data_IF_863955397053
#
_entry.id   IF_863955397053
#
_cell.length_a   1.000
_cell.length_b   1.000
_cell.length_c   1.000
_cell.angle_alpha   90.00
_cell.angle_beta   90.00
_cell.angle_gamma   90.00
#
_symmetry.space_group_name_H-M   'P 1'
#
loop_
_entity.id
_entity.type
_entity.pdbx_description
1 polymer ?
#
# COMPACT_ATOMS: atom_id res chain seq x y z
N UNK A 1 -9.14 -1.59 -14.09
CA UNK A 1 -8.39 -1.62 -13.19
C UNK A 1 -8.52 -0.06 -12.85
N UNK A 2 -8.27 0.89 -13.34
CA UNK A 2 -7.89 2.28 -13.23
C UNK A 2 -9.26 2.47 -11.80
N UNK A 3 -10.25 2.55 -12.59
CA UNK A 3 -11.75 2.85 -12.19
C UNK A 3 -11.83 2.45 -10.29
N UNK A 4 -11.02 1.43 -10.49
CA UNK A 4 -11.02 0.17 -8.84
C UNK A 4 -10.00 1.31 -8.20
N UNK A 5 -8.96 1.11 -8.69
CA UNK A 5 -7.26 1.17 -7.70
C UNK A 5 -7.12 2.44 -7.75
N UNK A 6 -7.78 3.45 -8.46
CA UNK A 6 -7.48 5.04 -8.60
C UNK A 6 -9.05 5.64 -8.12
N UNK A 7 -9.41 5.62 -8.82
CA UNK A 7 -11.04 6.40 -8.74
C UNK A 7 -11.66 5.61 -7.50
N UNK A 8 -11.66 4.41 -6.93
CA UNK A 8 -12.21 4.41 -6.13
C UNK A 8 -11.22 4.15 -4.65
N UNK A 9 -9.87 5.16 -4.87
CA UNK A 9 -9.47 5.99 -3.71
C UNK A 9 -9.88 7.20 -3.64
N UNK A 10 -9.82 8.12 -5.15
CA UNK A 10 -10.25 9.50 -5.40
C UNK A 10 -11.23 9.88 -4.83
N UNK A 11 -12.60 9.12 -5.41
CA UNK A 11 -13.77 9.73 -4.95
C UNK A 11 -14.13 9.53 -3.82
N UNK A 12 -13.71 8.67 -2.31
CA UNK A 12 -13.92 8.52 -1.25
C UNK A 12 -13.28 9.72 -0.76
N UNK A 13 -12.26 10.28 -0.95
CA UNK A 13 -11.20 11.03 -0.30
C UNK A 13 -12.15 12.39 -0.53
N UNK A 14 -12.80 12.66 -2.14
CA UNK A 14 -13.26 13.69 -2.15
C UNK A 14 -14.36 14.13 -1.22
N UNK A 15 -14.80 12.83 -0.97
CA UNK A 15 -16.36 12.77 -0.05
C UNK A 15 -16.27 13.37 1.42
N UNK A 16 -14.99 12.38 2.29
CA UNK A 16 -14.79 12.48 3.32
C UNK A 16 -14.08 13.58 3.96
N UNK A 17 -13.07 14.28 3.38
CA UNK A 17 -12.62 15.28 3.56
C UNK A 17 -13.50 16.77 3.75
N UNK A 18 -14.35 16.67 3.02
CA UNK A 18 -15.10 18.08 3.38
C UNK A 18 -15.05 18.18 5.51
N UNK A 19 -15.66 16.91 5.76
CA UNK A 19 -16.20 17.01 7.25
C UNK A 19 -14.70 17.07 8.25
N UNK A 20 -13.19 16.36 7.70
CA UNK A 20 -12.14 16.23 8.16
C UNK A 20 -11.87 17.85 7.99
N UNK A 21 -11.62 19.01 7.15
CA UNK A 21 -11.38 20.46 7.13
C UNK A 21 -12.25 21.08 8.07
N UNK A 22 -13.35 20.96 7.86
CA UNK A 22 -14.20 21.67 9.08
C UNK A 22 -13.77 21.09 10.69
N UNK A 23 -13.81 20.18 11.16
CA UNK A 23 -12.92 19.53 12.39
C UNK A 23 -11.59 20.10 12.87
N UNK A 24 -10.84 20.26 11.14
CA UNK A 24 -9.23 20.27 11.13
C UNK A 24 -8.23 19.39 12.07
N UNK A 25 -8.73 17.89 11.55
CA UNK A 25 -8.53 16.85 11.98
C UNK A 25 -8.43 15.95 11.15
N UNK A 26 -7.40 15.19 11.34
CA UNK A 26 -7.73 13.49 9.95
C UNK A 26 -6.77 12.72 9.98
N UNK A 27 -6.66 11.69 9.88
CA UNK A 27 -5.94 10.55 8.83
C UNK A 27 -6.34 9.67 7.93
N UNK A 28 -5.65 10.22 6.55
CA UNK A 28 -6.16 9.24 5.19
C UNK A 28 -4.69 8.11 5.12
N UNK A 29 -5.16 7.00 4.84
CA UNK A 29 -4.12 6.00 4.78
C UNK A 29 -4.57 5.41 3.60
N UNK A 30 -3.97 5.38 2.42
CA UNK A 30 -4.18 4.96 1.24
C UNK A 30 -3.39 3.85 1.24
N UNK A 31 -4.16 3.01 0.19
CA UNK A 31 -3.15 1.34 0.27
C UNK A 31 -2.43 1.15 -1.06
N UNK A 32 -1.15 1.64 -1.40
CA UNK A 32 -0.58 1.81 -2.66
C UNK A 32 -0.19 0.07 -2.80
N UNK A 33 1.31 0.13 -3.20
CA UNK A 33 1.91 -1.53 -3.18
C UNK A 33 3.60 -1.29 -3.26
N UNK A 34 4.03 -2.32 -3.58
CA UNK A 34 4.98 -2.28 -3.92
C UNK A 34 5.58 -2.13 -5.65
N UNK A 35 3.92 -2.23 -6.25
CA UNK A 35 4.59 -2.09 -7.79
C UNK A 35 4.46 -0.38 -7.59
N UNK A 36 4.13 0.20 -6.67
CA UNK A 36 3.85 1.60 -6.54
C UNK A 36 5.66 2.42 -6.59
N UNK A 37 6.46 1.72 -6.47
CA UNK A 37 7.66 1.44 -6.22
C UNK A 37 8.96 0.57 -7.31
N UNK A 38 8.07 -0.40 -7.58
CA UNK A 38 8.74 -1.24 -8.41
C UNK A 38 7.80 -1.63 -9.17
N UNK A 39 8.42 -1.50 -10.60
CA UNK A 39 7.67 -2.16 -11.98
C UNK A 39 8.04 -3.59 -11.45
N UNK A 40 6.81 -4.12 -11.78
CA UNK A 40 6.30 -5.64 -11.84
C UNK A 40 6.31 -6.47 -13.30
N UNK A 41 6.37 -7.39 -13.81
CA UNK A 41 6.36 -7.41 -15.09
C UNK A 41 4.70 -8.22 -15.00
N UNK A 42 3.92 -8.09 -16.39
CA UNK A 42 2.58 -8.98 -16.57
C UNK A 42 1.54 -7.76 -15.80
N UNK A 43 1.79 -6.74 -15.03
CA UNK A 43 0.57 -6.01 -14.10
C UNK A 43 0.75 -4.65 -14.34
N UNK A 44 0.99 -4.14 -15.55
CA UNK A 44 1.13 -2.53 -16.51
C UNK A 44 0.19 -1.84 -15.38
N UNK A 45 -1.32 -1.85 -16.07
CA UNK A 45 -2.38 -1.37 -15.48
C UNK A 45 -2.36 -0.93 -13.94
N UNK A 46 -2.14 -2.34 -13.76
CA UNK A 46 -2.34 -2.78 -11.71
C UNK A 46 -1.39 -1.42 -11.38
N UNK A 47 0.64 -1.66 -11.62
CA UNK A 47 1.20 -1.09 -11.26
C UNK A 47 1.24 0.84 -11.98
N UNK A 48 0.61 1.15 -12.56
CA UNK A 48 0.42 2.48 -12.72
C UNK A 48 -0.82 2.87 -12.45
N UNK A 49 -1.74 2.46 -11.70
CA UNK A 49 -3.16 2.72 -10.73
C UNK A 49 -2.17 3.01 -9.71
N UNK A 50 -1.50 1.96 -8.79
CA UNK A 50 -0.54 2.22 -7.85
C UNK A 50 0.47 3.33 -7.37
N UNK A 51 1.07 3.44 -8.68
CA UNK A 51 1.91 4.56 -8.96
C UNK A 51 0.85 6.00 -8.48
N UNK A 52 0.35 6.10 -9.47
CA UNK A 52 -0.66 7.57 -8.94
C UNK A 52 -1.14 7.50 -7.76
N UNK A 53 -1.58 6.28 -7.12
CA UNK A 53 -1.66 6.21 -5.59
C UNK A 53 -0.69 6.77 -4.80
N UNK A 54 0.77 6.96 -5.29
CA UNK A 54 1.41 7.18 -4.66
C UNK A 54 1.71 8.75 -4.50
N UNK A 55 1.35 9.19 -5.31
CA UNK A 55 1.41 10.51 -5.84
C UNK A 55 0.66 11.47 -5.60
N UNK A 56 -0.75 10.65 -5.83
CA UNK A 56 -2.14 10.83 -4.93
C UNK A 56 -1.76 11.46 -3.58
N UNK A 57 -1.48 10.58 -2.84
CA UNK A 57 -0.80 10.65 -1.32
C UNK A 57 -0.04 11.60 -1.26
N UNK A 58 0.59 12.11 -1.70
CA UNK A 58 1.90 13.05 -1.70
C UNK A 58 1.28 14.34 -1.95
N UNK A 59 0.61 14.82 -2.98
CA UNK A 59 -0.06 15.83 -3.15
C UNK A 59 -1.09 16.03 -2.22
N UNK A 60 -2.16 14.96 -1.70
CA UNK A 60 -3.10 15.59 -0.48
C UNK A 60 -2.48 15.24 0.95
N UNK A 61 -0.97 14.92 0.66
CA UNK A 61 -0.31 15.32 2.43
C UNK A 61 -0.02 17.14 2.28
N UNK A 62 0.35 17.70 1.16
CA UNK A 62 0.94 18.76 1.12
C UNK A 62 -0.70 19.67 1.39
N UNK A 63 -1.40 19.21 0.35
CA UNK A 63 -2.70 20.05 -0.27
C UNK A 63 -3.78 20.43 1.06
N UNK A 64 -3.68 19.58 2.18
CA UNK A 64 -4.39 19.40 3.30
C UNK A 64 -3.93 19.58 4.74
N UNK A 65 -2.26 19.83 4.52
CA UNK A 65 -1.27 20.11 5.57
C UNK A 65 -1.23 20.80 6.47
N UNK A 66 -1.95 22.12 6.03
CA UNK A 66 -2.48 23.34 6.93
C UNK A 66 -3.76 23.12 7.58
N UNK A 67 -4.49 21.94 7.02
CA UNK A 67 -6.38 21.76 7.45
C UNK A 67 -6.37 20.67 8.68
N UNK A 68 -4.44 20.64 9.11
CA UNK A 68 -4.54 19.56 10.39
C UNK A 68 -4.97 18.14 9.60
N UNK A 69 -4.91 17.65 8.45
CA UNK A 69 -5.14 16.52 8.30
C UNK A 69 -3.92 15.81 7.56
N UNK A 70 -3.49 14.59 7.90
CA UNK A 70 -2.50 13.55 7.47
C UNK A 70 -2.69 12.80 6.05
N UNK A 71 -1.88 12.34 4.94
CA UNK A 71 -2.61 11.78 4.14
C UNK A 71 -0.85 10.68 4.26
N UNK A 72 -1.11 9.33 4.63
CA UNK A 72 -0.16 8.77 4.03
C UNK A 72 -0.09 7.34 3.29
N UNK A 73 0.42 6.40 2.98
CA UNK A 73 0.08 5.24 1.82
C UNK A 73 0.74 3.96 3.01
N UNK A 74 0.36 2.78 2.98
CA UNK A 74 0.67 1.74 3.11
C UNK A 74 0.93 0.78 1.84
N UNK A 75 2.21 0.51 1.08
CA UNK A 75 2.93 -0.24 0.28
C UNK A 75 2.76 -1.87 0.81
N UNK A 76 1.82 -2.56 0.60
CA UNK A 76 1.88 -3.97 0.82
C UNK A 76 2.73 -4.70 0.05
N UNK A 77 3.80 -5.31 0.42
CA UNK A 77 4.35 -6.48 -0.57
C UNK A 77 3.97 -8.14 -1.16
N UNK A 78 3.83 -9.05 -0.92
CA UNK A 78 2.92 -10.07 -1.24
C UNK A 78 2.43 -10.78 0.01
N UNK A 79 1.01 -11.21 0.27
CA UNK A 79 0.64 -11.66 1.11
C UNK A 79 -0.32 -12.52 0.03
N UNK A 80 0.04 -14.08 0.97
CA UNK A 80 -0.89 -14.94 1.33
C UNK A 80 -2.57 -14.43 1.08
N UNK A 81 -3.37 -14.64 0.61
CA UNK A 81 -4.81 -14.55 0.54
C UNK A 81 -5.56 -15.51 0.29
N UNK A 82 -7.02 -15.48 0.20
CA UNK A 82 -7.69 -16.52 -0.32
C UNK A 82 -8.19 -15.98 -1.50
N UNK A 83 -8.34 -14.68 -1.85
CA UNK A 83 -7.94 -14.11 -3.66
C UNK A 83 -7.25 -14.39 -4.52
N UNK A 84 -5.59 -14.94 -4.00
CA UNK A 84 -4.91 -15.26 -4.87
C UNK A 84 -4.07 -16.63 -4.79
N UNK A 85 -4.88 -17.26 -3.74
CA UNK A 85 -4.13 -18.74 -3.66
C UNK A 85 -3.95 -19.20 -5.02
N UNK A 86 -4.82 -19.55 -6.41
CA UNK A 86 -4.52 -19.75 -6.72
C UNK A 86 -3.59 -19.51 -8.10
N UNK A 87 -2.81 -18.62 -7.63
CA UNK A 87 -1.51 -17.72 -8.74
C UNK A 87 -0.37 -18.18 -7.71
N UNK A 88 -0.31 -18.66 -6.10
CA UNK A 88 0.59 -18.57 -5.52
C UNK A 88 1.00 -20.29 -5.18
N UNK A 89 -0.17 -21.22 -5.34
CA UNK A 89 -0.11 -22.62 -4.66
C UNK A 89 -0.82 -23.44 -6.08
N UNK A 90 -0.12 -24.60 -6.41
CA UNK A 90 -0.69 -25.31 -6.80
C UNK A 90 -1.68 -26.33 -6.37
N UNK A 91 -2.53 -27.39 -6.92
CA UNK A 91 -3.68 -28.11 -6.58
C UNK A 91 -3.46 -29.03 -4.73
N UNK A 92 -1.68 -29.50 -5.13
CA UNK A 92 -1.35 -30.33 -4.44
C UNK A 92 -0.49 -29.42 -3.19
N UNK A 93 -1.02 -28.21 -2.94
CA UNK A 93 -0.22 -27.06 -1.89
C UNK A 93 1.39 -26.51 -1.91
N UNK A 94 1.89 -27.25 -2.89
CA UNK A 94 3.23 -26.69 -3.43
C UNK A 94 3.31 -25.24 -3.31
N UNK A 95 4.57 -24.44 -3.83
CA UNK A 95 4.37 -23.34 -4.50
C UNK A 95 4.57 -23.44 -5.99
N UNK A 96 4.12 -22.49 -6.64
CA UNK A 96 3.90 -22.15 -8.21
C UNK A 96 5.17 -21.63 -8.10
N UNK A 97 5.49 -21.57 -9.87
CA UNK A 97 7.09 -20.72 -10.14
C UNK A 97 6.93 -19.45 -9.61
N UNK A 98 5.64 -18.97 -9.85
CA UNK A 98 5.98 -17.38 -9.30
C UNK A 98 5.94 -17.42 -7.97
N UNK A 99 4.87 -18.16 -7.51
CA UNK A 99 5.49 -18.05 -5.45
C UNK A 99 6.89 -18.26 -5.18
N UNK A 100 7.73 -19.04 -5.82
CA UNK A 100 8.84 -19.08 -5.89
C UNK A 100 9.81 -17.98 -6.14
N UNK A 101 9.91 -17.38 -6.86
CA UNK A 101 10.38 -16.15 -7.25
C UNK A 101 9.84 -15.40 -6.80
N UNK A 102 8.90 -14.98 -6.00
CA UNK A 102 8.60 -13.41 -5.00
C UNK A 102 9.18 -13.98 -4.36
N UNK A 103 9.19 -15.30 -3.21
CA UNK A 103 9.84 -15.78 -1.91
C UNK A 103 11.56 -15.60 -2.15
N UNK A 104 12.09 -15.99 -3.43
CA UNK A 104 13.46 -16.02 -3.84
C UNK A 104 13.91 -14.17 -3.67
N UNK A 105 13.03 -13.21 -4.20
CA UNK A 105 13.00 -11.97 -4.48
C UNK A 105 12.51 -11.68 -2.92
N UNK A 106 12.39 -12.10 -1.78
CA UNK A 106 11.86 -11.50 -0.61
C UNK A 106 12.91 -11.79 0.61
N UNK A 107 13.41 -11.04 1.30
CA UNK A 107 14.23 -11.24 2.36
C UNK A 107 14.54 -12.14 3.54
N UNK A 108 12.77 -11.29 3.74
CA UNK A 108 12.16 -12.42 4.59
C UNK A 108 11.79 -13.95 4.25
N UNK A 109 12.16 -14.79 3.50
CA UNK A 109 12.06 -16.09 2.86
C UNK A 109 10.37 -16.38 3.13
N UNK A 110 9.40 -15.64 3.15
CA UNK A 110 7.48 -15.64 3.06
C UNK A 110 7.14 -14.83 2.56
N UNK A 111 5.61 -15.50 2.51
CA UNK A 111 4.72 -14.19 2.05
C UNK A 111 3.92 -13.91 3.52
N UNK A 112 4.03 -12.48 3.29
CA UNK A 112 3.47 -11.62 4.52
C UNK A 112 1.59 -12.21 5.10
N UNK A 113 1.28 -12.22 6.35
CA UNK A 113 0.29 -12.12 6.63
C UNK A 113 -0.34 -11.03 6.60
N UNK A 114 -2.40 -10.92 6.09
CA UNK A 114 -2.38 -9.63 6.29
C UNK A 114 -2.72 -8.78 8.17
N UNK A 115 -2.58 -9.74 9.01
CA UNK A 115 -2.84 -9.45 10.12
C UNK A 115 -0.94 -8.00 10.69
N UNK A 116 -0.36 -7.99 9.78
CA UNK A 116 1.11 -7.95 9.43
C UNK A 116 0.78 -6.48 9.11
N UNK A 117 0.09 -5.61 8.66
CA UNK A 117 -0.48 -4.47 8.09
C UNK A 117 -1.18 -3.79 9.26
N UNK A 118 -1.52 -4.22 10.59
CA UNK A 118 -2.56 -3.87 11.17
C UNK A 118 -1.20 -2.86 12.05
N UNK A 119 -0.63 -3.19 12.37
CA UNK A 119 0.81 -2.17 13.29
C UNK A 119 0.94 -1.32 12.48
N UNK A 120 1.09 -1.09 11.04
CA UNK A 120 1.10 -0.19 10.25
C UNK A 120 0.13 0.76 10.15
N UNK A 121 -1.24 0.37 9.73
CA UNK A 121 -2.14 1.07 9.89
C UNK A 121 -2.36 1.87 11.14
N UNK A 122 -2.67 0.76 12.68
CA UNK A 122 -2.54 1.77 13.57
C UNK A 122 -2.02 2.61 14.18
N UNK A 123 -0.48 2.62 13.96
CA UNK A 123 0.63 3.67 13.64
C UNK A 123 0.50 5.12 12.82
N UNK A 124 -0.14 5.00 11.43
CA UNK A 124 -0.39 5.74 11.06
C UNK A 124 -1.73 6.96 11.04
N UNK A 125 -2.78 5.64 11.82
CA UNK A 125 -3.84 6.77 12.53
C UNK A 125 -3.72 7.42 13.52
N UNK A 126 -2.85 7.27 14.41
CA UNK A 126 -2.87 7.82 15.89
C UNK A 126 -2.20 8.55 15.74
N UNK A 127 -2.62 9.92 16.22
CA UNK A 127 -1.72 11.21 16.29
C UNK A 127 -0.99 11.21 17.43
N UNK A 128 -0.98 10.47 18.34
CA UNK A 128 0.33 10.23 19.42
C UNK A 128 1.47 9.56 18.34
N UNK A 129 1.66 8.83 17.59
CA UNK A 129 2.39 8.31 17.37
C UNK A 129 3.14 8.98 15.71
N UNK A 130 1.96 9.50 15.17
CA UNK A 130 2.55 9.81 13.89
C UNK A 130 1.81 11.42 13.61
N UNK A 131 1.87 12.11 14.75
CA UNK A 131 1.17 13.34 14.24
C UNK A 131 2.17 14.32 13.17
N UNK A 132 3.31 13.74 13.34
CA UNK A 132 4.56 14.79 12.39
C UNK A 132 4.72 13.92 10.81
N UNK A 133 4.27 12.45 10.79
CA UNK A 133 4.54 11.89 9.95
C UNK A 133 2.67 12.20 8.41
N UNK A 134 3.75 12.90 7.56
CA UNK A 134 2.73 12.91 6.28
C UNK A 134 3.51 12.82 4.95
N UNK A 135 2.45 12.71 4.01
CA UNK A 135 3.03 12.17 2.54
C UNK A 135 4.39 11.06 2.33
N UNK A 136 4.14 10.08 3.75
CA UNK A 136 5.09 8.95 3.18
C UNK A 136 4.16 7.79 2.84
N UNK A 137 5.01 6.90 2.24
CA UNK A 137 4.48 5.49 1.68
C UNK A 137 5.53 5.00 2.23
N UNK A 138 5.05 3.82 3.57
CA UNK A 138 5.28 3.10 4.18
C UNK A 138 5.34 1.54 3.48
N UNK A 139 6.96 1.30 2.92
CA UNK A 139 6.29 -0.70 2.15
C UNK A 139 6.29 -1.38 3.89
N UNK A 140 5.40 -2.58 3.87
CA UNK A 140 5.54 -3.74 4.41
C UNK A 140 5.06 -4.77 3.28
N UNK A 141 6.41 -5.28 3.38
CA UNK A 141 6.99 -5.92 2.38
C UNK A 141 8.15 -6.92 2.51
N UNK A 142 8.51 -7.58 3.66
CA UNK A 142 9.78 -8.78 3.86
C UNK A 142 10.78 -7.99 3.48
N UNK A 143 11.29 -6.65 2.90
CA UNK A 143 12.48 -6.81 2.57
C UNK A 143 12.35 -6.67 1.12
N UNK A 144 11.28 -7.06 0.66
CA UNK A 144 10.80 -6.81 -1.67
C UNK A 144 11.77 -5.54 -2.05
N UNK A 145 10.96 -4.50 -1.87
CA UNK A 145 11.54 -3.17 -2.03
C UNK A 145 12.78 -3.15 -1.70
N UNK A 146 13.46 -3.43 -0.75
CA UNK A 146 14.89 -3.10 -1.08
C UNK A 146 15.96 -3.90 -1.11
N UNK A 147 15.74 -5.12 -1.69
CA UNK A 147 16.50 -6.27 -2.08
C UNK A 147 16.94 -5.75 -3.53
N UNK A 148 18.32 -5.68 -3.66
CA UNK A 148 18.94 -5.06 -5.15
C UNK A 148 19.50 -6.49 -6.02
N UNK A 149 18.55 -7.80 -5.48
CA UNK A 149 18.88 -9.22 -5.98
C UNK A 149 20.48 -9.43 -6.10
N UNK A 150 21.61 -8.98 -5.03
CA UNK A 150 22.80 -9.80 -4.69
C UNK A 150 22.93 -9.14 -3.05
#
# INVERSE_FOLDING_TARGET
VMDLNYMGTLLPIQVFTKDMVEKRSGSIINIASVTSILPLTKVIAYGNAKSAILNLTQWLAVHFGESGIRCNAIAPGFYAAEQNHDLLFNADGSYTDRARKIIAGTPMGRFGNPEELIGAALFLASDETASFVNGIVLPVDGGYSAYSGV
#
